data_IF_632199874055
#
_entry.id   IF_632199874055
#
_cell.length_a   1.000
_cell.length_b   1.000
_cell.length_c   1.000
_cell.angle_alpha   90.00
_cell.angle_beta   90.00
_cell.angle_gamma   90.00
#
_symmetry.space_group_name_H-M   'P 1'
#
loop_
_entity.id
_entity.type
_entity.pdbx_description
1 polymer ?
#
# COMPACT_ATOMS: atom_id res chain seq x y z
N UNK A 1 83.19 -5.63 -30.50
CA UNK A 1 82.36 -5.48 -30.68
C UNK A 1 81.03 -5.08 -29.82
N UNK A 2 80.78 -3.56 -29.07
CA UNK A 2 79.56 -2.98 -28.35
C UNK A 2 79.60 -1.95 -28.77
N UNK A 3 78.77 -1.49 -29.58
CA UNK A 3 78.30 -0.15 -29.63
C UNK A 3 76.78 0.13 -30.90
N UNK A 4 76.00 -0.70 -30.30
CA UNK A 4 74.08 -0.53 -31.19
C UNK A 4 73.11 -0.05 -30.46
N UNK A 5 73.30 -1.09 -29.30
CA UNK A 5 72.06 -1.39 -28.07
C UNK A 5 71.32 -0.23 -27.90
N UNK A 6 72.29 0.89 -27.05
CA UNK A 6 71.96 2.21 -26.37
C UNK A 6 71.31 2.99 -26.48
N UNK A 7 71.44 2.75 -28.29
CA UNK A 7 70.86 4.26 -29.01
C UNK A 7 69.46 4.34 -28.96
N UNK A 8 69.24 2.87 -29.33
CA UNK A 8 67.57 2.36 -29.70
C UNK A 8 66.54 2.93 -28.48
N UNK A 9 67.40 2.62 -27.54
CA UNK A 9 66.44 2.60 -25.53
C UNK A 9 66.03 3.99 -25.88
N UNK A 10 66.91 5.01 -25.91
CA UNK A 10 66.71 6.26 -25.84
C UNK A 10 65.83 6.98 -26.86
N UNK A 11 65.56 6.27 -28.04
CA UNK A 11 64.54 7.00 -28.63
C UNK A 11 63.17 6.41 -28.86
N UNK A 12 63.34 5.12 -28.52
CA UNK A 12 62.03 4.32 -27.51
C UNK A 12 61.54 4.90 -26.49
N UNK A 13 61.91 5.82 -25.59
CA UNK A 13 61.48 6.19 -24.17
C UNK A 13 61.03 7.48 -24.52
N UNK A 14 61.47 8.54 -25.69
CA UNK A 14 61.20 9.75 -26.05
C UNK A 14 59.92 9.88 -27.01
N UNK A 15 60.26 9.02 -27.76
CA UNK A 15 58.82 8.49 -27.98
C UNK A 15 57.24 8.55 -27.52
N UNK A 16 57.71 7.61 -26.61
CA UNK A 16 56.69 6.95 -25.70
C UNK A 16 56.28 8.58 -24.76
N UNK A 17 56.96 9.24 -24.11
CA UNK A 17 56.99 10.19 -23.62
C UNK A 17 56.01 11.73 -24.39
N UNK A 18 56.28 11.69 -25.60
CA UNK A 18 55.69 13.15 -26.55
C UNK A 18 54.50 12.38 -26.50
N UNK A 19 54.31 11.11 -26.84
CA UNK A 19 53.15 10.56 -27.01
C UNK A 19 52.23 10.97 -26.37
N UNK A 20 52.46 10.00 -24.43
CA UNK A 20 51.94 10.64 -23.75
C UNK A 20 51.50 11.93 -23.51
N UNK A 21 52.21 13.05 -23.18
CA UNK A 21 52.35 14.38 -23.51
C UNK A 21 51.09 15.03 -24.23
N UNK A 22 51.38 14.46 -25.60
CA UNK A 22 50.00 14.82 -26.70
C UNK A 22 48.61 14.51 -26.07
N UNK A 23 48.36 13.33 -25.63
CA UNK A 23 47.00 12.59 -25.41
C UNK A 23 46.68 13.44 -24.11
N UNK A 24 47.25 14.00 -23.34
CA UNK A 24 47.34 14.30 -22.11
C UNK A 24 46.92 16.03 -21.82
N UNK A 25 47.36 16.27 -23.21
CA UNK A 25 47.47 18.06 -23.74
C UNK A 25 45.86 17.34 -24.95
N UNK A 26 45.67 16.46 -25.36
CA UNK A 26 44.32 16.41 -26.19
C UNK A 26 43.31 16.76 -25.31
N UNK A 27 43.37 15.70 -24.19
CA UNK A 27 42.38 15.19 -23.21
C UNK A 27 41.88 16.46 -22.43
N UNK A 28 43.05 17.50 -22.22
CA UNK A 28 42.74 18.70 -21.50
C UNK A 28 41.84 19.90 -22.25
N UNK A 29 42.18 19.83 -23.40
CA UNK A 29 41.66 20.93 -24.71
C UNK A 29 40.33 20.07 -24.67
N UNK A 30 40.12 19.24 -24.46
CA UNK A 30 38.97 18.78 -24.89
C UNK A 30 37.50 18.65 -23.69
N UNK A 31 38.39 18.70 -22.28
CA UNK A 31 37.59 18.84 -21.21
C UNK A 31 37.04 20.54 -21.11
N UNK A 32 38.02 21.34 -21.75
CA UNK A 32 37.62 22.72 -21.38
C UNK A 32 36.54 23.38 -23.27
N UNK A 33 36.71 22.55 -23.72
CA UNK A 33 35.45 23.08 -24.75
C UNK A 33 33.94 22.27 -24.80
N UNK A 34 33.82 21.53 -23.81
CA UNK A 34 32.54 20.80 -23.64
C UNK A 34 32.16 21.21 -22.10
N UNK A 35 31.90 22.40 -22.19
CA UNK A 35 31.32 23.06 -20.84
C UNK A 35 30.25 21.58 -19.79
N UNK A 36 31.15 21.57 -18.83
CA UNK A 36 30.69 20.51 -18.16
C UNK A 36 28.98 20.56 -17.65
N UNK A 37 28.93 19.52 -17.66
CA UNK A 37 27.01 19.63 -17.50
C UNK A 37 26.79 20.12 -15.94
N UNK A 38 26.12 21.06 -16.56
CA UNK A 38 25.36 21.63 -15.14
C UNK A 38 24.57 20.92 -14.25
N UNK A 39 24.88 20.88 -13.26
CA UNK A 39 24.13 19.36 -12.54
C UNK A 39 23.60 20.66 -11.83
N UNK A 40 22.16 20.74 -11.94
CA UNK A 40 21.19 21.08 -11.74
C UNK A 40 20.99 20.17 -10.54
N UNK A 41 21.15 21.17 -8.92
CA UNK A 41 20.67 20.87 -7.56
C UNK A 41 19.46 19.79 -7.72
N UNK A 42 19.42 19.12 -7.04
CA UNK A 42 17.66 18.79 -7.34
C UNK A 42 16.71 19.22 -6.02
N UNK A 43 15.82 19.88 -6.92
CA UNK A 43 14.57 20.75 -6.16
C UNK A 43 14.06 19.98 -5.16
N UNK A 44 14.64 19.76 -3.62
CA UNK A 44 13.87 19.35 -2.83
C UNK A 44 12.67 19.83 -2.86
N UNK A 45 11.01 19.64 -3.27
CA UNK A 45 10.27 19.97 -2.73
C UNK A 45 10.11 19.71 -1.28
N UNK A 46 9.99 20.83 -0.69
CA UNK A 46 9.38 20.24 0.90
C UNK A 46 8.38 19.64 0.92
N UNK A 47 8.65 18.77 2.01
CA UNK A 47 7.03 17.59 2.03
C UNK A 47 6.03 18.75 2.22
N UNK A 48 4.97 18.61 1.92
CA UNK A 48 3.97 19.41 2.07
C UNK A 48 2.82 18.72 3.45
N UNK A 49 3.17 19.02 4.39
CA UNK A 49 2.88 18.65 5.61
C UNK A 49 1.09 18.89 5.68
N UNK A 50 0.81 17.50 5.27
CA UNK A 50 -1.25 17.04 5.47
C UNK A 50 -1.61 18.20 6.35
N UNK A 51 -2.43 19.09 6.19
CA UNK A 51 -3.09 19.83 7.09
C UNK A 51 -3.62 19.33 8.20
N UNK A 52 -4.09 17.98 7.71
CA UNK A 52 -5.21 17.00 8.27
C UNK A 52 -4.94 15.49 7.67
N UNK A 53 -5.31 14.36 7.99
CA UNK A 53 -5.81 13.64 7.43
C UNK A 53 -6.96 13.66 5.99
N UNK A 54 -6.48 13.27 5.09
CA UNK A 54 -7.56 13.26 4.13
C UNK A 54 -8.57 12.01 4.03
N UNK A 55 -9.58 11.90 3.96
CA UNK A 55 -10.75 10.94 4.09
C UNK A 55 -11.30 10.77 2.87
N UNK A 56 -11.35 9.57 2.22
CA UNK A 56 -11.93 9.06 0.69
C UNK A 56 -12.88 8.47 1.12
N UNK A 57 -14.25 8.73 0.55
CA UNK A 57 -15.11 8.05 0.21
C UNK A 57 -15.32 7.13 -0.71
N UNK A 58 -15.11 5.97 -0.76
CA UNK A 58 -15.09 5.10 -2.01
C UNK A 58 -16.36 4.96 -2.99
N UNK A 59 -16.71 5.36 -3.85
CA UNK A 59 -18.21 4.88 -4.88
C UNK A 59 -17.45 4.40 -5.57
N UNK A 60 -17.66 2.75 -5.55
CA UNK A 60 -17.06 1.72 -6.88
C UNK A 60 -18.18 1.62 -7.62
N UNK A 61 -19.23 1.55 -7.61
CA UNK A 61 -20.26 0.74 -7.93
C UNK A 61 -21.54 1.89 -7.92
N UNK A 62 -22.21 2.09 -9.34
CA UNK A 62 -23.37 2.88 -9.59
C UNK A 62 -25.16 2.58 -8.53
N UNK A 63 -26.01 3.16 -8.53
CA UNK A 63 -27.03 2.50 -8.18
C UNK A 63 -27.33 1.08 -9.22
N UNK A 64 -27.23 1.08 -10.58
CA UNK A 64 -27.95 -0.24 -11.62
C UNK A 64 -26.49 -1.20 -11.47
N UNK A 65 -25.51 -1.41 -10.54
CA UNK A 65 -24.75 -2.04 -10.09
C UNK A 65 -23.63 -2.33 -11.04
N UNK A 66 -23.70 -1.06 -12.18
CA UNK A 66 -22.05 -0.94 -12.71
C UNK A 66 -20.97 -0.30 -12.00
N UNK A 67 -19.60 -0.63 -12.34
CA UNK A 67 -18.65 0.17 -11.71
C UNK A 67 -18.26 0.98 -12.50
N UNK A 68 -17.92 1.99 -11.44
CA UNK A 68 -17.46 3.88 -12.17
C UNK A 68 -16.22 3.97 -11.29
N UNK A 69 -16.14 5.45 -11.34
CA UNK A 69 -14.79 6.00 -10.72
C UNK A 69 -13.65 5.70 -10.91
N UNK A 70 -13.56 4.78 -12.14
CA UNK A 70 -12.18 3.97 -12.36
C UNK A 70 -12.39 2.57 -11.87
N UNK A 71 -13.11 2.25 -11.22
CA UNK A 71 -13.18 1.06 -10.92
C UNK A 71 -13.68 -0.53 -12.04
N UNK A 72 -12.70 -1.06 -11.80
CA UNK A 72 -13.31 -2.13 -13.16
C UNK A 72 -13.34 -3.32 -12.45
N UNK A 73 -14.43 -4.22 -13.22
CA UNK A 73 -14.77 -5.69 -13.22
C UNK A 73 -13.05 -6.56 -13.48
N UNK A 74 -12.86 -7.13 -12.60
CA UNK A 74 -11.63 -8.04 -12.76
C UNK A 74 -12.48 -9.56 -13.33
N UNK A 75 -11.17 -10.16 -13.94
CA UNK A 75 -11.79 -11.39 -14.64
C UNK A 75 -12.38 -12.43 -13.25
N UNK A 76 -12.67 -13.52 -13.28
CA UNK A 76 -12.80 -14.54 -12.60
C UNK A 76 -11.47 -15.14 -12.60
N UNK A 77 -10.85 -15.29 -11.25
CA UNK A 77 -9.75 -15.95 -10.45
C UNK A 77 -9.71 -16.92 -11.28
N UNK A 78 -8.50 -17.43 -12.00
CA UNK A 78 -7.85 -19.05 -12.31
C UNK A 78 -7.68 -19.75 -11.18
N UNK A 79 -6.83 -19.45 -9.76
CA UNK A 79 -6.90 -19.97 -8.92
C UNK A 79 -8.14 -20.53 -8.19
N UNK A 80 -8.02 -22.77 -7.65
CA UNK A 80 -8.86 -23.09 -7.33
C UNK A 80 -9.10 -22.90 -6.55
N UNK A 81 -8.28 -22.29 -5.52
CA UNK A 81 -8.63 -21.68 -3.73
C UNK A 81 -9.47 -20.82 -3.54
N UNK A 82 -9.99 -19.58 -4.65
CA UNK A 82 -10.62 -18.49 -4.73
C UNK A 82 -12.19 -18.82 -4.20
N UNK A 83 -12.62 -18.37 -3.68
CA UNK A 83 -13.94 -18.50 -3.16
C UNK A 83 -15.13 -17.44 -3.41
N UNK A 84 -15.86 -17.68 -4.29
CA UNK A 84 -16.63 -17.04 -5.23
C UNK A 84 -17.97 -16.71 -4.66
N UNK A 85 -18.55 -18.00 -3.76
CA UNK A 85 -19.69 -18.02 -2.94
C UNK A 85 -19.36 -17.43 -1.29
N UNK A 86 -20.61 -16.75 -1.46
CA UNK A 86 -20.62 -15.95 -0.12
C UNK A 86 -21.68 -16.16 1.06
N UNK A 87 -21.45 -15.85 1.93
CA UNK A 87 -22.96 -16.37 3.10
C UNK A 87 -22.88 -15.34 4.12
N UNK A 88 -24.31 -15.19 4.70
CA UNK A 88 -24.42 -14.12 6.05
C UNK A 88 -23.39 -12.70 5.76
N UNK A 89 -24.48 -12.31 4.64
CA UNK A 89 -24.00 -10.85 4.69
C UNK A 89 -24.20 -9.93 5.65
N UNK A 90 -23.12 -8.69 6.32
CA UNK A 90 -23.84 -8.10 6.95
C UNK A 90 -23.37 -6.82 6.67
N UNK A 91 -23.53 -5.73 7.26
CA UNK A 91 -23.23 -4.33 7.30
C UNK A 91 -21.15 -4.62 7.54
N UNK A 92 -20.40 -3.77 6.38
CA UNK A 92 -18.99 -3.91 6.11
C UNK A 92 -18.69 -2.53 7.51
N UNK A 93 -17.67 -3.11 8.13
CA UNK A 93 -17.47 -2.18 9.03
C UNK A 93 -16.38 -0.93 8.80
N UNK A 94 -16.70 -0.92 7.33
CA UNK A 94 -16.23 0.33 6.48
C UNK A 94 -17.14 1.09 5.72
N UNK A 95 -18.55 0.63 6.25
CA UNK A 95 -19.59 1.39 5.65
C UNK A 95 -19.99 2.51 5.99
N UNK A 96 -19.59 3.90 4.96
CA UNK A 96 -20.02 5.29 5.49
C UNK A 96 -21.79 5.23 4.36
N UNK A 97 -22.09 4.46 4.17
CA UNK A 97 -23.69 4.28 3.22
C UNK A 97 -24.27 3.22 3.79
N UNK A 98 -25.52 2.83 3.39
CA UNK A 98 -26.44 1.47 3.46
C UNK A 98 -26.01 0.44 2.83
N UNK A 99 -26.26 -0.41 2.29
CA UNK A 99 -26.30 -2.04 1.88
C UNK A 99 -24.76 -2.01 1.49
N UNK A 100 -23.70 -1.84 1.91
CA UNK A 100 -22.56 -1.84 1.41
C UNK A 100 -21.86 -3.18 2.86
N UNK A 101 -21.41 -4.02 2.27
CA UNK A 101 -21.66 -5.56 2.53
C UNK A 101 -20.06 -5.69 3.13
N UNK A 102 -20.24 -7.07 4.18
CA UNK A 102 -19.04 -7.99 4.71
C UNK A 102 -19.71 -8.79 4.47
N UNK A 103 -19.23 -10.54 4.02
CA UNK A 103 -19.67 -11.76 3.91
C UNK A 103 -18.73 -12.76 4.22
N UNK A 104 -19.48 -13.55 4.59
CA UNK A 104 -18.85 -14.84 4.94
C UNK A 104 -18.36 -15.81 4.10
N UNK A 105 -17.18 -16.51 3.95
CA UNK A 105 -16.30 -16.58 4.73
C UNK A 105 -14.94 -15.81 4.32
N UNK A 106 -14.45 -15.15 5.55
CA UNK A 106 -13.58 -14.35 5.59
C UNK A 106 -12.59 -14.72 3.91
N UNK A 107 -12.34 -16.03 3.69
CA UNK A 107 -11.70 -16.68 3.21
C UNK A 107 -12.01 -15.76 1.42
N UNK A 108 -13.33 -15.75 1.20
CA UNK A 108 -13.59 -14.87 0.05
C UNK A 108 -13.35 -13.33 0.02
N UNK A 109 -12.40 -13.07 0.46
CA UNK A 109 -11.79 -11.72 0.51
C UNK A 109 -13.17 -10.54 0.82
N UNK A 110 -14.62 -10.84 0.77
CA UNK A 110 -15.56 -9.91 0.78
C UNK A 110 -16.03 -9.12 2.04
N UNK A 111 -14.57 -8.14 2.16
CA UNK A 111 -15.22 -7.11 3.69
C UNK A 111 -15.76 -6.05 2.89
N UNK A 112 -15.85 -5.56 1.89
CA UNK A 112 -16.03 -4.60 0.98
C UNK A 112 -16.68 -4.61 0.00
N UNK A 113 -18.14 -4.85 -0.28
CA UNK A 113 -18.86 -5.14 -1.44
C UNK A 113 -20.37 -4.30 -1.48
N UNK A 114 -20.38 -4.25 -3.09
CA UNK A 114 -21.98 -3.29 -3.35
C UNK A 114 -21.97 -4.20 -4.26
N UNK A 115 -23.96 -4.42 -4.22
CA UNK A 115 -24.85 -5.05 -4.82
C UNK A 115 -24.56 -4.91 -6.08
N UNK A 116 -25.08 -5.98 -6.90
CA UNK A 116 -24.52 -5.58 -8.57
C UNK A 116 -25.70 -5.17 -9.54
N UNK A 117 -26.97 -4.56 -8.45
CA UNK A 117 -28.05 -3.95 -8.68
C UNK A 117 -29.46 -4.70 -8.65
N UNK A 118 -30.03 -4.18 -9.11
CA UNK A 118 -31.68 -5.40 -8.86
C UNK A 118 -31.64 -6.18 -9.78
N UNK A 119 -31.24 -6.19 -10.72
CA UNK A 119 -31.23 -7.35 -11.85
C UNK A 119 -30.58 -8.73 -11.58
N UNK A 120 -30.07 -8.54 -10.67
CA UNK A 120 -28.90 -9.48 -9.96
C UNK A 120 -28.68 -9.58 -8.22
N UNK A 121 -29.86 -9.72 -7.37
CA UNK A 121 -29.83 -9.26 -6.19
C UNK A 121 -28.80 -9.97 -4.94
N UNK A 122 -28.42 -11.78 -5.87
CA UNK A 122 -27.54 -12.52 -5.12
C UNK A 122 -26.34 -11.75 -5.26
N UNK A 123 -25.93 -11.23 -6.21
CA UNK A 123 -24.61 -10.67 -6.92
C UNK A 123 -23.98 -9.25 -6.35
N UNK A 124 -22.68 -9.41 -5.46
CA UNK A 124 -21.76 -8.40 -5.22
C UNK A 124 -20.56 -8.26 -6.03
N UNK A 125 -20.03 -6.81 -5.98
CA UNK A 125 -19.20 -6.30 -6.56
C UNK A 125 -18.18 -6.33 -5.41
N UNK A 126 -17.01 -7.36 -5.04
CA UNK A 126 -16.17 -7.06 -3.83
C UNK A 126 -15.00 -6.21 -4.03
N UNK A 127 -14.12 -5.55 -3.44
CA UNK A 127 -13.54 -4.78 -3.62
C UNK A 127 -12.09 -5.93 -3.37
N UNK A 128 -11.45 -5.86 -4.72
CA UNK A 128 -10.03 -6.95 -4.21
C UNK A 128 -8.76 -6.31 -4.01
N UNK A 129 -8.46 -5.10 -4.52
CA UNK A 129 -7.51 -4.40 -3.47
C UNK A 129 -7.76 -2.75 -3.74
N UNK A 130 -7.98 -2.06 -2.67
CA UNK A 130 -8.38 -0.37 -2.47
C UNK A 130 -7.32 -0.05 -3.67
N UNK A 131 -5.95 -0.34 -3.82
CA UNK A 131 -5.04 0.53 -4.24
C UNK A 131 -5.05 0.31 -5.90
N UNK A 132 -5.55 -1.25 -6.83
CA UNK A 132 -5.61 -1.23 -8.14
C UNK A 132 -6.75 -0.69 -8.50
N UNK A 133 -7.79 -0.53 -7.61
CA UNK A 133 -8.99 -0.37 -7.97
C UNK A 133 -9.77 -1.75 -9.04
N UNK A 134 -10.09 -2.82 -8.47
CA UNK A 134 -10.35 -3.89 -8.82
C UNK A 134 -11.85 -4.33 -8.28
N UNK A 135 -12.63 -4.76 -8.67
CA UNK A 135 -13.58 -5.11 -8.35
C UNK A 135 -13.93 -6.76 -8.68
N UNK A 136 -14.29 -7.86 -7.64
CA UNK A 136 -14.44 -8.93 -7.86
C UNK A 136 -15.62 -9.49 -7.89
N UNK A 137 -16.08 -10.57 -8.54
CA UNK A 137 -17.54 -10.98 -8.48
C UNK A 137 -17.76 -11.73 -7.14
N UNK A 138 -18.61 -11.53 -6.83
CA UNK A 138 -18.92 -13.16 -5.69
C UNK A 138 -20.74 -13.00 -5.97
N UNK A 139 -21.14 -14.38 -5.62
CA UNK A 139 -22.67 -14.65 -5.13
C UNK A 139 -23.00 -14.92 -3.65
N UNK A 140 -24.00 -14.57 -3.47
CA UNK A 140 -24.54 -14.84 -2.05
C UNK A 140 -25.38 -16.18 -2.18
N UNK A 141 -25.14 -17.36 -1.77
CA UNK A 141 -26.09 -18.14 -0.97
C UNK A 141 -27.28 -18.15 -0.55
N UNK A 142 -27.49 -16.88 -0.02
CA UNK A 142 -28.88 -16.48 1.41
C UNK A 142 -29.07 -15.04 0.52
N UNK A 143 -30.49 -14.63 0.86
CA UNK A 143 -30.96 -13.73 0.41
C UNK A 143 -29.84 -12.22 1.17
N UNK A 144 -29.69 -11.54 0.01
CA UNK A 144 -29.22 -10.38 0.58
C UNK A 144 -29.56 -9.56 1.38
N UNK A 145 -29.39 -9.32 2.62
CA UNK A 145 -30.52 -8.20 3.44
C UNK A 145 -30.26 -7.06 3.16
N UNK A 146 -31.48 -5.89 3.70
CA UNK A 146 -31.17 -4.81 3.71
C UNK A 146 -29.88 -4.44 4.76
N UNK A 147 -29.38 -3.25 4.93
CA UNK A 147 -28.13 -3.35 6.65
C UNK A 147 -27.46 -1.89 5.78
N UNK A 148 -28.01 -1.23 7.71
CA UNK A 148 -27.17 0.29 8.13
C UNK A 148 -26.02 0.83 7.96
N UNK A 149 -25.43 1.50 7.66
CA UNK A 149 -24.19 1.86 8.19
C UNK A 149 -23.71 1.67 9.59
N UNK A 150 -22.83 1.03 10.03
CA UNK A 150 -22.01 1.17 11.70
C UNK A 150 -21.89 2.89 11.98
N UNK A 151 -22.29 2.71 13.25
CA UNK A 151 -22.47 4.03 13.62
C UNK A 151 -20.86 4.48 13.66
N UNK A 152 -19.68 3.89 13.64
CA UNK A 152 -18.35 4.44 14.05
C UNK A 152 -17.90 3.61 13.15
N UNK A 153 -17.58 4.07 11.51
CA UNK A 153 -17.09 3.14 10.56
C UNK A 153 -15.39 3.13 10.53
N UNK A 154 -15.15 2.03 10.20
CA UNK A 154 -13.27 2.00 10.63
C UNK A 154 -13.26 1.99 8.83
N UNK A 155 -12.22 2.99 8.29
CA UNK A 155 -11.18 2.70 6.84
C UNK A 155 -11.06 1.50 6.88
N UNK A 156 -11.36 0.63 5.16
CA UNK A 156 -10.85 -0.74 4.91
C UNK A 156 -9.47 -0.32 4.14
N UNK A 157 -9.05 0.76 4.21
CA UNK A 157 -7.66 1.21 3.96
C UNK A 157 -6.79 2.31 4.31
N UNK A 158 -5.71 2.26 4.81
CA UNK A 158 -5.19 3.40 5.18
C UNK A 158 -3.59 3.44 4.78
N UNK A 159 -3.13 4.92 4.32
CA UNK A 159 -1.95 5.17 3.60
C UNK A 159 -1.36 6.06 5.15
N UNK A 160 0.01 5.75 5.06
CA UNK A 160 0.69 6.03 6.03
C UNK A 160 1.60 7.69 6.06
N UNK A 161 2.64 8.03 7.13
CA UNK A 161 3.32 8.84 6.42
C UNK A 161 5.04 8.61 5.85
N UNK A 162 5.05 7.51 5.87
CA UNK A 162 6.61 6.62 5.39
C UNK A 162 5.89 6.12 3.98
N UNK A 163 4.64 5.89 3.66
CA UNK A 163 4.04 5.50 2.33
C UNK A 163 3.64 4.49 2.31
N UNK A 164 3.47 3.62 3.57
CA UNK A 164 2.81 2.25 4.07
C UNK A 164 1.65 1.80 3.96
N UNK A 165 1.33 0.81 3.41
CA UNK A 165 -0.58 0.78 2.66
C UNK A 165 -0.81 0.01 3.05
N UNK A 166 -2.24 -0.01 4.67
CA UNK A 166 -2.42 -1.07 5.10
C UNK A 166 -3.95 -1.15 5.11
N UNK A 167 -4.67 -2.45 4.69
CA UNK A 167 -5.89 -2.76 4.63
C UNK A 167 -6.37 -3.17 5.99
N UNK A 168 -7.55 -3.05 6.32
CA UNK A 168 -8.26 -3.35 7.62
C UNK A 168 -8.06 -5.08 7.90
N UNK A 169 -8.19 -5.71 8.61
CA UNK A 169 -8.10 -7.15 8.68
C UNK A 169 -9.74 -7.76 8.41
N UNK A 170 -9.07 -8.53 7.79
CA UNK A 170 -9.86 -9.68 7.28
C UNK A 170 -9.53 -10.98 7.33
N UNK A 171 -10.62 -11.43 8.21
CA UNK A 171 -10.15 -13.43 8.81
C UNK A 171 -8.60 -13.36 9.43
N UNK A 172 -8.13 -14.67 8.81
CA UNK A 172 -6.77 -15.03 9.17
C UNK A 172 -5.99 -15.35 10.41
N UNK A 173 -5.29 -16.51 10.80
CA UNK A 173 -4.72 -16.57 12.07
C UNK A 173 -3.74 -15.48 11.96
N UNK A 174 -4.06 -14.58 13.81
CA UNK A 174 -2.77 -13.49 13.54
C UNK A 174 -2.52 -13.48 14.96
N UNK A 175 -1.15 -13.92 14.94
CA UNK A 175 -0.57 -13.79 15.77
C UNK A 175 -1.10 -12.26 16.80
N UNK A 176 -0.64 -12.09 18.16
CA UNK A 176 -0.70 -10.95 19.33
C UNK A 176 0.70 -10.66 19.77
N UNK A 177 0.28 -9.84 20.95
CA UNK A 177 1.74 -9.71 21.18
C UNK A 177 1.69 -9.88 23.25
N UNK A 178 2.73 -9.88 23.54
CA UNK A 178 3.11 -10.01 25.12
C UNK A 178 2.23 -8.98 25.99
N UNK A 179 2.31 -7.48 25.16
CA UNK A 179 1.70 -6.17 25.87
C UNK A 179 0.31 -6.44 25.77
N UNK A 180 -0.40 -7.01 24.94
CA UNK A 180 -2.03 -6.83 24.55
C UNK A 180 -2.18 -6.46 23.58
N UNK A 181 -1.47 -6.04 22.83
CA UNK A 181 -1.87 -5.33 21.87
C UNK A 181 -2.43 -6.67 20.42
N UNK A 182 -2.95 -6.81 19.82
CA UNK A 182 -3.27 -7.21 18.30
C UNK A 182 -3.41 -6.36 16.91
N UNK A 183 -3.54 -7.19 15.95
CA UNK A 183 -3.60 -5.85 14.80
C UNK A 183 -5.10 -6.27 14.23
N UNK A 184 -5.27 -4.62 13.91
CA UNK A 184 -6.20 -4.44 13.15
C UNK A 184 -6.35 -4.06 11.82
N UNK A 185 -5.10 -3.76 11.24
CA UNK A 185 -5.12 -3.84 9.88
C UNK A 185 -3.34 -4.34 9.62
N UNK A 186 -3.64 -4.95 8.35
CA UNK A 186 -2.17 -5.62 7.78
C UNK A 186 -2.10 -4.73 6.94
N UNK A 187 -0.21 -4.40 7.02
CA UNK A 187 0.47 -3.41 6.11
C UNK A 187 1.63 -4.80 5.57
N UNK A 188 1.86 -4.07 4.36
CA UNK A 188 3.02 -5.33 3.66
C UNK A 188 3.91 -5.95 4.30
N UNK A 189 3.64 -7.36 4.11
CA UNK A 189 4.67 -8.33 4.68
C UNK A 189 3.90 -9.14 6.20
N UNK A 190 2.52 -8.30 5.98
CA UNK A 190 1.82 -8.57 7.82
C UNK A 190 2.69 -7.99 9.07
N UNK A 191 3.71 -7.85 8.56
CA UNK A 191 4.36 -7.09 9.49
C UNK A 191 5.56 -5.83 9.20
N UNK A 192 4.89 -4.33 9.04
CA UNK A 192 4.12 -4.39 10.71
C UNK A 192 2.36 -4.20 10.54
N UNK A 193 2.18 -4.75 11.66
CA UNK A 193 0.38 -3.99 11.96
C UNK A 193 0.12 -2.74 12.29
N UNK A 194 -0.96 -2.54 11.93
CA UNK A 194 -1.85 -1.41 13.19
C UNK A 194 -2.00 -1.95 14.17
N UNK A 195 -1.76 -1.41 14.91
CA UNK A 195 -1.43 -2.50 16.56
C UNK A 195 -3.63 -2.01 17.47
N UNK A 196 -4.10 -2.61 17.82
CA UNK A 196 -5.43 -2.12 18.88
C UNK A 196 -5.21 -2.78 20.34
N UNK A 197 -5.42 -2.62 21.14
CA UNK A 197 -5.26 -3.35 22.62
C UNK A 197 -6.90 -4.06 22.59
N UNK A 198 -6.90 -5.67 23.04
CA UNK A 198 -7.41 -6.47 22.99
C UNK A 198 -8.20 -6.10 24.74
N UNK A 199 -9.71 -5.79 24.44
CA UNK A 199 -10.36 -5.50 25.22
C UNK A 199 -11.63 -5.90 25.87
N UNK A 200 -11.87 -6.76 26.83
CA UNK A 200 -13.52 -7.14 27.16
C UNK A 200 -14.78 -6.11 26.69
N UNK A 201 -15.63 -6.80 26.05
CA UNK A 201 -16.79 -5.32 25.43
C UNK A 201 -16.23 -4.88 24.08
N UNK A 202 -15.04 -4.75 23.45
CA UNK A 202 -14.37 -4.59 22.17
C UNK A 202 -15.06 -2.56 22.57
N UNK A 203 -14.57 -1.94 21.20
CA UNK A 203 -14.26 -0.48 21.42
C UNK A 203 -13.40 0.05 20.94
N UNK A 204 -12.52 0.40 20.88
CA UNK A 204 -11.47 1.04 20.88
C UNK A 204 -10.81 1.27 19.24
N UNK A 205 -10.87 2.19 19.00
CA UNK A 205 -10.60 2.54 17.47
C UNK A 205 -9.16 2.49 17.61
N UNK A 206 -8.28 1.86 16.58
CA UNK A 206 -7.10 1.67 16.34
C UNK A 206 -6.44 2.75 15.81
N UNK A 207 -6.86 3.70 15.30
CA UNK A 207 -7.23 5.39 14.89
C UNK A 207 -7.30 6.06 15.46
N UNK A 208 -6.59 7.17 16.54
CA UNK A 208 -6.73 7.89 17.25
C UNK A 208 -7.06 9.37 16.17
N UNK A 209 -8.38 9.36 16.30
CA UNK A 209 -9.08 10.77 15.63
C UNK A 209 -9.41 12.06 16.15
N UNK A 210 -8.72 11.84 17.74
CA UNK A 210 -9.00 12.97 18.37
C UNK A 210 -8.44 14.85 17.73
N UNK A 211 -7.43 14.54 16.68
CA UNK A 211 -6.72 15.30 16.17
C UNK A 211 -7.18 15.64 14.52
N UNK A 212 -7.03 16.57 13.94
CA UNK A 212 -7.50 16.44 12.50
C UNK A 212 -6.19 15.89 11.48
N UNK A 213 -5.32 15.78 12.24
CA UNK A 213 -3.80 14.51 11.69
C UNK A 213 -3.93 13.43 12.56
N UNK A 214 -4.73 12.43 11.88
CA UNK A 214 -5.02 10.68 12.91
C UNK A 214 -3.77 10.22 12.67
N UNK A 215 -3.64 9.50 13.71
CA UNK A 215 -2.67 8.54 14.10
C UNK A 215 -2.96 6.94 14.20
N UNK A 216 -1.66 6.60 14.40
CA UNK A 216 -1.92 4.53 14.46
C UNK A 216 -0.62 4.59 15.30
N UNK A 217 -0.71 3.07 15.95
CA UNK A 217 -0.05 2.69 16.40
C UNK A 217 0.53 1.05 15.66
N UNK A 218 2.01 1.22 15.33
CA UNK A 218 2.33 -0.12 14.60
C UNK A 218 3.33 -0.13 14.90
N UNK A 219 3.46 -1.97 14.46
CA UNK A 219 4.36 -2.84 14.90
C UNK A 219 4.37 -4.22 14.48
N UNK A 220 5.37 -4.75 14.76
CA UNK A 220 5.24 -6.43 14.35
C UNK A 220 4.61 -6.60 14.97
N UNK A 221 3.59 -7.95 14.80
CA UNK A 221 2.89 -9.46 15.32
C UNK A 221 3.90 -9.99 16.00
N UNK A 222 3.71 -11.05 16.88
CA UNK A 222 4.56 -12.33 17.29
C UNK A 222 3.54 -13.45 17.16
N UNK A 223 4.51 -14.51 17.18
CA UNK A 223 4.18 -15.94 17.58
C UNK A 223 3.61 -16.02 19.01
N UNK A 224 3.49 -15.23 19.77
CA UNK A 224 3.30 -15.24 21.02
C UNK A 224 3.86 -15.18 22.61
N UNK A 225 5.03 -14.81 22.05
CA UNK A 225 6.30 -15.14 22.89
C UNK A 225 8.08 -14.05 23.24
N UNK A 226 7.91 -13.85 21.58
CA UNK A 226 8.85 -12.71 21.75
C UNK A 226 8.56 -11.13 22.30
N UNK A 227 9.41 -11.00 23.52
CA UNK A 227 9.12 -9.16 23.39
C UNK A 227 9.38 -7.89 21.89
N UNK A 228 8.63 -7.65 21.74
CA UNK A 228 8.74 -6.91 20.69
C UNK A 228 9.10 -5.35 20.97
N UNK A 229 9.73 -4.62 19.98
CA UNK A 229 10.28 -3.39 20.51
C UNK A 229 8.37 -2.56 20.65
N UNK A 230 8.27 -1.39 21.61
CA UNK A 230 7.26 -0.84 21.45
C UNK A 230 6.74 -0.18 19.95
N UNK A 231 5.42 -0.70 19.75
CA UNK A 231 4.55 0.14 19.02
C UNK A 231 5.01 1.74 18.50
N UNK A 232 5.51 1.75 17.07
CA UNK A 232 5.71 3.88 16.36
C UNK A 232 4.38 3.88 16.59
N UNK A 233 4.39 5.94 16.75
CA UNK A 233 3.52 6.31 16.15
C UNK A 233 3.40 6.85 14.81
N UNK A 234 2.33 6.34 14.13
CA UNK A 234 2.48 6.81 12.38
C UNK A 234 1.50 7.81 12.43
N UNK A 235 1.67 8.85 11.65
CA UNK A 235 0.68 9.62 11.06
C UNK A 235 -0.28 8.69 9.60
N UNK A 236 -1.64 8.99 9.80
CA UNK A 236 -2.27 8.55 8.56
C UNK A 236 -2.56 9.87 7.89
N UNK A 237 -1.84 9.57 6.71
CA UNK A 237 -1.88 10.55 5.57
C UNK A 237 -3.17 10.84 4.90
N UNK A 238 -3.64 9.27 4.68
CA UNK A 238 -5.23 8.89 3.99
C UNK A 238 -5.92 7.81 4.45
N UNK A 239 -7.27 7.90 4.44
CA UNK A 239 -8.12 7.04 4.79
C UNK A 239 -9.59 6.86 3.75
N UNK A 240 -9.07 5.45 3.55
CA UNK A 240 -10.54 4.94 2.95
C UNK A 240 -11.72 4.63 3.33
N UNK A 241 -13.13 4.49 3.43
CA UNK A 241 -14.15 4.23 3.40
C UNK A 241 -15.06 4.04 2.78
N UNK A 242 -15.77 3.28 2.52
CA UNK A 242 -16.64 2.67 1.84
C UNK A 242 -18.18 3.60 1.56
N UNK A 243 -18.61 4.06 0.43
CA UNK A 243 -19.89 4.98 -0.03
C UNK A 243 -20.29 3.74 -0.91
N UNK A 244 -21.98 4.98 -1.86
CA UNK A 244 -22.52 4.32 -2.63
C UNK A 244 -23.33 5.66 -2.80
#
# INVERSE_FOLDING_TARGET
MASRSSRWIGVAVAGLVVVLVVVAAWALLHYRLIGGPDVALPSFTSPVIPKGTQVITVVAVDANGKPINGYRQLPPSQDPGNVADVFGCAASPAAVADDIYYCAPNAAGADVCWPAGPSAPETLWCLDDPWSKGLRQVTSTDPVPHVLAPPTPAPFALLLDDGTQCRLRNGGAWGGRDDGLVGAYGCPNETPAVLVPVRPGGGESAIDRSQALWTVKVGSLGSGEARLPPPQTRTVVTAWFAGR
#
